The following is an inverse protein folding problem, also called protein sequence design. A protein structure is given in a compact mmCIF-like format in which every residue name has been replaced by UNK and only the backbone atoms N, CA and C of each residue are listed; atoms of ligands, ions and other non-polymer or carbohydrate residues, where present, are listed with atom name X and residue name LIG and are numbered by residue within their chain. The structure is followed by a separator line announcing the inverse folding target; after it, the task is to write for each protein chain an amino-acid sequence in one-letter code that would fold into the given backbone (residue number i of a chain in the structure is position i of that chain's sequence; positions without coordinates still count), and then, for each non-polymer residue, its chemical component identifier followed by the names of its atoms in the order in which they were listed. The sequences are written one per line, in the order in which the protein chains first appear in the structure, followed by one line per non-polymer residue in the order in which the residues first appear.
data_IF_730605639174
#
_entry.id   IF_730605639174
#
_cell.length_a   1.000
_cell.length_b   1.000
_cell.length_c   1.000
_cell.angle_alpha   90.00
_cell.angle_beta   90.00
_cell.angle_gamma   90.00
#
_symmetry.space_group_name_H-M   'P 1'
#
loop_
_entity.id
_entity.type
_entity.pdbx_description
1 polymer ?
#
# COMPACT_ATOMS: atom_id res chain seq x y z
N UNK A 1 0.01 -0.53 -14.42
CA UNK A 1 0.23 -1.07 -12.84
C UNK A 1 -0.78 -1.34 -11.88
N UNK A 2 -0.88 -1.68 -10.80
CA UNK A 2 -1.71 -2.06 -10.05
C UNK A 2 -2.50 -1.46 -9.04
N UNK A 3 -3.54 -1.36 -8.80
CA UNK A 3 -4.19 -0.75 -7.40
C UNK A 3 -4.25 -1.54 -6.49
N UNK A 4 -3.81 -1.51 -5.03
CA UNK A 4 -4.67 -2.28 -3.85
C UNK A 4 -5.22 -1.62 -3.00
N UNK A 5 -6.43 -2.46 -2.58
CA UNK A 5 -7.25 -1.74 -1.94
C UNK A 5 -7.78 -2.35 -0.12
N UNK A 6 -7.56 -1.47 1.13
CA UNK A 6 -7.58 -1.99 1.79
C UNK A 6 -9.03 -2.60 1.91
N UNK A 7 -8.81 -3.61 2.33
CA UNK A 7 -10.58 -4.15 2.55
C UNK A 7 -10.74 -3.77 3.93
N UNK A 8 -10.61 -3.43 4.77
CA UNK A 8 -10.97 -2.72 6.23
C UNK A 8 -11.24 -1.56 5.82
N UNK A 9 -10.66 -0.59 5.54
CA UNK A 9 -11.43 1.00 5.69
C UNK A 9 -11.39 1.64 4.12
N UNK A 10 -10.75 0.74 3.02
CA UNK A 10 -11.17 1.13 1.56
C UNK A 10 -10.09 1.95 1.14
N UNK A 11 -9.10 2.66 2.03
CA UNK A 11 -7.49 2.95 1.71
C UNK A 11 -6.91 2.37 0.21
N UNK A 12 -6.73 3.34 -0.73
CA UNK A 12 -6.33 2.41 -2.14
C UNK A 12 -4.30 3.04 -2.25
N UNK A 13 -4.09 2.02 -2.55
CA UNK A 13 -2.85 1.95 -2.86
C UNK A 13 -2.36 2.12 -4.41
N UNK A 14 -2.09 3.06 -5.41
CA UNK A 14 -1.61 3.33 -6.47
C UNK A 14 -0.22 3.08 -6.62
N UNK A 15 0.16 1.64 -7.58
CA UNK A 15 1.59 1.45 -7.63
C UNK A 15 2.30 2.67 -8.73
N UNK A 16 1.69 3.31 -9.43
CA UNK A 16 1.91 4.17 -10.37
C UNK A 16 2.29 6.07 -8.95
N UNK A 17 1.90 5.83 -8.29
CA UNK A 17 1.78 7.25 -7.41
C UNK A 17 2.86 6.64 -6.31
N UNK A 18 2.99 5.43 -5.72
CA UNK A 18 3.55 5.29 -4.42
C UNK A 18 2.73 5.88 -2.88
N UNK A 19 3.79 5.93 -2.05
CA UNK A 19 3.37 6.73 -1.01
C UNK A 19 4.11 7.31 -0.50
N UNK A 20 4.85 8.64 -0.70
CA UNK A 20 6.07 8.83 -0.50
C UNK A 20 6.08 9.35 0.77
N UNK A 21 5.17 10.00 1.31
CA UNK A 21 5.09 10.10 2.97
C UNK A 21 5.77 8.99 3.58
N UNK A 22 5.62 7.55 3.32
CA UNK A 22 6.19 6.25 4.39
C UNK A 22 7.37 5.95 3.48
N UNK A 23 7.93 6.70 2.52
CA UNK A 23 9.21 6.60 2.03
C UNK A 23 8.95 5.67 0.81
N UNK A 24 7.96 5.35 -0.08
CA UNK A 24 7.25 4.50 -0.93
C UNK A 24 7.61 4.80 -2.05
N UNK A 25 8.63 5.65 -3.39
CA UNK A 25 8.49 5.72 -4.29
C UNK A 25 7.24 5.66 -5.16
N UNK A 26 6.88 6.74 -6.07
CA UNK A 26 6.34 6.49 -7.48
C UNK A 26 6.84 4.95 -8.04
N UNK A 27 5.75 4.75 -8.77
CA UNK A 27 6.36 3.33 -9.20
C UNK A 27 6.68 2.03 -8.78
N UNK A 28 6.94 2.03 -7.27
CA UNK A 28 6.93 0.70 -6.50
C UNK A 28 5.96 -0.19 -6.19
N UNK A 29 6.56 -1.25 -6.59
CA UNK A 29 4.99 -2.97 -6.63
C UNK A 29 4.57 -3.13 -5.46
N UNK A 30 3.83 -3.27 -5.57
CA UNK A 30 3.02 -4.19 -3.86
C UNK A 30 4.27 -5.38 -3.61
N UNK A 31 5.58 -5.73 -4.14
CA UNK A 31 5.45 -7.42 -4.29
C UNK A 31 7.15 -6.04 -3.46
N UNK A 32 7.39 -5.04 -3.62
CA UNK A 32 8.76 -4.88 -3.22
C UNK A 32 8.34 -3.66 -2.18
N UNK A 33 7.04 -3.68 -1.46
CA UNK A 33 6.68 -3.00 -0.28
C UNK A 33 7.44 -3.71 1.29
N UNK A 34 7.93 -3.44 1.82
CA UNK A 34 8.04 -3.99 3.03
C UNK A 34 7.22 -5.27 3.50
N UNK A 35 7.36 -6.35 4.42
CA UNK A 35 5.77 -7.03 4.38
C UNK A 35 5.44 -6.64 5.98
N UNK A 36 6.57 -5.68 6.78
CA UNK A 36 5.68 -4.88 7.90
C UNK A 36 5.31 -3.72 7.69
N UNK A 37 5.13 -3.37 6.52
CA UNK A 37 4.42 -2.55 6.13
C UNK A 37 2.49 -2.37 6.45
N UNK A 38 2.75 -1.43 7.03
CA UNK A 38 0.82 -1.61 7.59
C UNK A 38 0.02 0.13 6.57
N UNK A 39 -1.27 -0.10 6.56
CA UNK A 39 -1.84 0.73 5.94
C UNK A 39 -2.44 2.09 6.89
N UNK A 40 -2.20 3.23 5.98
CA UNK A 40 -0.94 4.17 6.92
C UNK A 40 -2.82 4.98 7.53
N UNK A 41 -3.90 4.46 7.23
CA UNK A 41 -5.04 4.88 7.40
C UNK A 41 -5.94 4.14 8.96
N UNK A 42 -5.81 2.81 8.50
CA UNK A 42 -6.35 2.03 9.65
C UNK A 42 -5.36 1.13 10.47
N UNK A 43 -3.80 0.80 9.61
CA UNK A 43 -3.28 0.23 10.34
C UNK A 43 -3.30 -1.19 10.23
N UNK A 44 -3.82 -1.43 9.04
CA UNK A 44 -3.54 -3.49 8.93
C UNK A 44 -2.92 -3.63 8.29
N UNK A 45 -1.59 -5.21 8.18
CA UNK A 45 -1.10 -5.67 7.59
C UNK A 45 -1.59 -5.39 5.97
N UNK A 46 -0.19 -5.93 4.99
CA UNK A 46 -0.79 -5.89 3.61
C UNK A 46 -1.33 -6.97 3.33
N UNK A 47 -1.54 -8.15 4.18
CA UNK A 47 -2.69 -9.60 4.01
C UNK A 47 -4.24 -8.87 4.36
N UNK A 48 -4.59 -7.60 4.72
CA UNK A 48 -6.03 -7.43 4.23
C UNK A 48 -5.42 -6.19 3.02
N UNK A 49 -4.75 -6.25 2.40
CA UNK A 49 -5.15 -5.71 0.88
C UNK A 49 -5.46 -6.68 -0.12
N UNK A 50 -6.76 -6.50 -1.02
CA UNK A 50 -6.55 -7.10 -2.65
C UNK A 50 -6.76 -6.40 -3.55
#
# INVERSE_FOLDING_TARGET
MKKWECIVCGWVYDEVEGWPEDGIEPGTKWDDIPEDWICPDCGVGKEDFE
#
